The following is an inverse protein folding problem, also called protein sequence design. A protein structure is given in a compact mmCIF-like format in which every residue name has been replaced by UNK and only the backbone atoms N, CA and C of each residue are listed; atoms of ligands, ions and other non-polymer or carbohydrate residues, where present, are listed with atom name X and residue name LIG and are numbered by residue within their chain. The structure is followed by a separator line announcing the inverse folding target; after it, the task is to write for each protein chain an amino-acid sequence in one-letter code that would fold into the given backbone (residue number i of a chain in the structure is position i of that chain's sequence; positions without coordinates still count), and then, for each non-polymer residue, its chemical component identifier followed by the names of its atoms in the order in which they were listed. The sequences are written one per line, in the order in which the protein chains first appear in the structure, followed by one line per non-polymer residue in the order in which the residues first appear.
data_IF_495251511368
#
_entry.id   IF_495251511368
#
_cell.length_a   1.000
_cell.length_b   1.000
_cell.length_c   1.000
_cell.angle_alpha   90.00
_cell.angle_beta   90.00
_cell.angle_gamma   90.00
#
_symmetry.space_group_name_H-M   'P 1'
#
loop_
_entity.id
_entity.type
_entity.pdbx_description
1 polymer ?
#
# COMPACT_ATOMS: atom_id res chain seq x y z
N UNK A 1 15.66 24.58 -13.84
CA UNK A 1 15.49 22.73 -13.80
C UNK A 1 16.08 21.87 -12.62
N UNK A 2 17.56 21.90 -13.24
CA UNK A 2 18.47 21.22 -12.48
C UNK A 2 18.34 21.84 -10.69
N UNK A 3 18.24 23.26 -10.49
CA UNK A 3 17.73 24.13 -9.70
C UNK A 3 16.74 23.90 -8.58
N UNK A 4 15.56 23.53 -9.20
CA UNK A 4 14.73 22.93 -8.59
C UNK A 4 14.38 21.74 -8.27
N UNK A 5 15.23 20.50 -8.87
CA UNK A 5 15.27 19.40 -8.31
C UNK A 5 16.16 19.19 -7.22
N UNK A 6 17.25 20.06 -7.44
CA UNK A 6 18.37 20.40 -5.89
C UNK A 6 17.67 20.55 -4.86
N UNK A 7 16.73 21.98 -4.96
CA UNK A 7 15.68 22.18 -3.83
C UNK A 7 15.44 21.04 -3.23
N UNK A 8 14.50 21.00 -4.12
CA UNK A 8 13.17 19.59 -3.76
C UNK A 8 14.30 18.35 -2.97
N UNK A 9 14.87 17.99 -3.56
CA UNK A 9 16.24 16.73 -2.86
C UNK A 9 16.05 17.47 -1.31
N UNK A 10 16.32 18.48 -1.08
CA UNK A 10 17.40 19.34 -0.37
C UNK A 10 15.76 19.16 0.80
N UNK A 11 15.00 19.98 0.36
CA UNK A 11 13.48 19.43 1.45
C UNK A 11 13.17 18.36 1.67
N UNK A 12 13.01 17.30 1.08
CA UNK A 12 12.53 16.17 1.25
C UNK A 12 13.63 15.34 2.24
N UNK A 13 15.13 15.92 2.17
CA UNK A 13 15.97 15.31 3.18
C UNK A 13 15.93 15.55 4.54
N UNK A 14 15.30 17.24 4.51
CA UNK A 14 14.91 17.92 6.03
C UNK A 14 13.86 17.31 6.95
N UNK A 15 12.89 17.01 5.72
CA UNK A 15 11.40 16.33 6.34
C UNK A 15 11.92 15.60 6.90
N UNK A 16 12.55 14.61 5.89
CA UNK A 16 12.83 13.11 6.62
C UNK A 16 13.86 12.52 7.99
N UNK A 17 14.38 14.28 8.25
CA UNK A 17 15.62 14.56 9.39
C UNK A 17 14.06 14.81 10.33
N UNK A 18 13.65 15.72 10.08
CA UNK A 18 12.22 15.93 11.16
C UNK A 18 11.59 14.82 11.55
N UNK A 19 10.98 13.80 10.67
CA UNK A 19 10.41 12.66 10.98
C UNK A 19 11.31 11.39 12.15
N UNK A 20 12.80 11.74 12.40
CA UNK A 20 13.17 11.08 12.95
C UNK A 20 12.59 12.00 14.45
N UNK A 21 12.34 12.95 15.00
CA UNK A 21 11.79 13.81 15.87
C UNK A 21 10.83 13.33 16.69
N UNK A 22 9.76 12.61 15.91
CA UNK A 22 8.79 11.12 16.19
C UNK A 22 9.04 10.14 17.44
N UNK A 23 10.32 10.25 17.00
CA UNK A 23 11.31 8.68 17.92
C UNK A 23 11.62 9.31 19.17
N UNK A 24 12.87 10.60 19.04
CA UNK A 24 13.23 11.19 19.71
C UNK A 24 12.90 11.95 20.99
N UNK A 25 11.90 12.14 20.57
CA UNK A 25 11.01 12.68 21.53
C UNK A 25 9.82 12.09 22.30
N UNK A 26 9.78 10.52 22.35
CA UNK A 26 9.15 9.48 22.82
C UNK A 26 9.81 9.12 24.44
N UNK A 27 9.51 9.62 25.45
CA UNK A 27 10.36 9.25 26.48
C UNK A 27 10.10 8.05 27.55
N UNK A 28 9.33 7.48 27.31
CA UNK A 28 8.86 6.08 27.59
C UNK A 28 9.51 5.18 26.87
N UNK A 29 10.13 5.09 25.40
CA UNK A 29 10.74 4.23 24.72
C UNK A 29 12.19 3.73 25.59
N UNK A 30 11.94 2.71 25.79
CA UNK A 30 13.68 1.63 25.40
C UNK A 30 14.66 1.97 24.63
N UNK A 31 15.68 1.83 24.84
CA UNK A 31 17.11 1.75 23.88
C UNK A 31 16.28 1.20 22.54
N UNK A 32 16.41 -0.25 23.12
CA UNK A 32 16.09 -1.02 21.71
C UNK A 32 14.82 -0.36 21.21
N UNK A 33 14.20 -0.09 21.41
CA UNK A 33 12.37 0.00 20.85
C UNK A 33 12.25 1.61 20.16
N UNK A 34 13.88 2.47 20.72
CA UNK A 34 13.83 3.92 19.97
C UNK A 34 15.04 3.55 18.64
N UNK A 35 15.93 2.36 18.92
CA UNK A 35 16.87 1.80 17.50
C UNK A 35 15.64 1.03 16.98
N UNK A 36 14.97 0.22 16.81
CA UNK A 36 13.71 -0.09 15.97
C UNK A 36 12.62 0.80 15.33
N UNK A 37 12.62 1.89 15.90
CA UNK A 37 12.29 3.52 15.92
C UNK A 37 12.72 3.89 14.30
N UNK A 38 14.10 3.89 14.16
CA UNK A 38 14.87 4.58 13.52
C UNK A 38 14.99 3.65 12.38
N UNK A 39 15.18 2.34 12.96
CA UNK A 39 15.00 1.43 11.29
C UNK A 39 13.55 1.20 10.96
N UNK A 40 12.51 1.27 11.35
CA UNK A 40 10.81 1.41 11.34
C UNK A 40 10.83 2.91 9.84
N UNK A 41 11.71 4.06 10.54
CA UNK A 41 11.43 5.35 9.52
C UNK A 41 12.02 4.80 8.20
N UNK A 42 13.48 3.81 8.24
CA UNK A 42 13.83 3.51 6.89
C UNK A 42 13.21 2.30 6.15
N UNK A 43 12.62 1.44 6.99
CA UNK A 43 11.13 1.29 6.49
C UNK A 43 10.34 1.36 5.56
N UNK A 44 10.02 2.50 6.17
CA UNK A 44 8.41 3.48 5.60
C UNK A 44 9.39 4.28 4.65
N UNK A 45 10.39 4.74 4.74
CA UNK A 45 10.96 5.07 3.53
C UNK A 45 10.93 4.46 2.24
N UNK A 46 11.49 3.20 2.61
CA UNK A 46 11.16 2.10 1.22
C UNK A 46 10.44 1.71 0.33
N UNK A 47 9.36 1.51 1.80
CA UNK A 47 7.63 1.41 1.04
C UNK A 47 6.81 2.87 0.21
N UNK A 48 7.08 3.58 1.01
CA UNK A 48 6.95 5.03 0.24
C UNK A 48 7.17 5.42 -0.61
N UNK A 49 8.85 5.40 -1.24
CA UNK A 49 9.36 5.48 -2.45
C UNK A 49 8.78 4.54 -3.55
N UNK A 50 8.60 3.05 -3.44
CA UNK A 50 8.09 1.63 -3.84
C UNK A 50 6.66 2.69 -4.40
N UNK A 51 5.95 3.10 -3.64
CA UNK A 51 4.48 3.65 -3.92
C UNK A 51 4.18 4.43 -4.62
N UNK A 52 5.44 6.01 -4.10
CA UNK A 52 5.04 6.83 -4.68
C UNK A 52 5.94 7.14 -5.89
N UNK A 53 6.74 6.10 -6.50
CA UNK A 53 7.95 6.48 -7.71
C UNK A 53 7.49 5.16 -8.77
N UNK A 54 8.41 4.00 -7.84
CA UNK A 54 8.11 3.38 -8.71
C UNK A 54 7.11 2.18 -9.28
N UNK A 55 5.40 2.49 -8.31
CA UNK A 55 4.50 1.99 -8.60
C UNK A 55 3.07 3.35 -8.87
N UNK A 56 3.68 4.71 -9.14
CA UNK A 56 2.47 5.53 -8.67
C UNK A 56 2.47 5.47 -10.15
N UNK A 57 2.49 5.31 -11.61
CA UNK A 57 1.81 5.44 -12.77
C UNK A 57 0.68 4.55 -13.16
N UNK A 58 -0.83 5.32 -12.56
CA UNK A 58 -2.02 4.49 -12.68
C UNK A 58 -1.90 4.00 -13.50
N UNK A 59 -1.64 4.40 -15.25
CA UNK A 59 -2.26 3.92 -16.42
C UNK A 59 -1.29 2.93 -16.46
N UNK A 60 -0.09 2.44 -15.97
CA UNK A 60 0.36 0.83 -15.96
C UNK A 60 0.36 0.86 -14.23
N UNK A 61 -0.28 0.27 -13.98
CA UNK A 61 -0.48 -0.16 -12.51
C UNK A 61 0.69 -1.82 -12.46
N UNK A 62 1.03 -1.78 -11.40
CA UNK A 62 1.72 -2.81 -10.87
C UNK A 62 1.37 -2.97 -9.57
N UNK A 63 1.67 -4.57 -9.16
CA UNK A 63 1.16 -4.79 -7.73
C UNK A 63 2.91 -4.90 -6.82
N UNK A 64 2.82 -4.13 -5.50
CA UNK A 64 4.08 -4.13 -4.59
C UNK A 64 3.56 -4.28 -3.11
N UNK A 65 4.28 -4.49 -2.39
CA UNK A 65 3.89 -5.13 -1.11
C UNK A 65 4.50 -4.08 0.46
N UNK A 66 2.82 -3.29 0.48
CA UNK A 66 3.24 -2.05 1.90
C UNK A 66 3.68 -2.97 2.80
N UNK A 67 3.41 -4.24 3.15
CA UNK A 67 4.15 -4.78 4.07
C UNK A 67 4.37 -6.17 3.96
N UNK A 68 5.40 -6.63 4.17
CA UNK A 68 6.37 -7.71 4.76
C UNK A 68 7.24 -8.23 5.33
N UNK A 69 8.65 -8.97 4.98
CA UNK A 69 9.38 -9.66 6.39
C UNK A 69 9.82 -8.15 6.83
N UNK A 70 10.49 -7.21 5.77
CA UNK A 70 11.56 -6.62 6.21
C UNK A 70 11.06 -5.02 6.32
N UNK A 71 9.72 -4.64 6.05
CA UNK A 71 9.55 -3.44 5.91
C UNK A 71 8.03 -3.51 6.77
N UNK A 72 7.46 -3.09 7.75
CA UNK A 72 5.95 -3.65 8.01
C UNK A 72 5.50 -1.99 8.17
N UNK A 73 4.23 -2.09 8.15
CA UNK A 73 3.00 -0.91 8.53
C UNK A 73 1.86 -1.50 9.40
N UNK A 74 1.91 -0.59 10.56
CA UNK A 74 0.09 -0.74 11.28
C UNK A 74 -0.08 -1.75 11.57
N UNK A 75 1.08 -2.89 12.46
CA UNK A 75 0.05 -4.14 12.82
C UNK A 75 0.08 -5.09 11.88
N UNK A 76 0.65 -5.22 10.78
CA UNK A 76 1.07 -6.37 9.75
C UNK A 76 0.79 -7.51 10.37
N UNK A 77 -0.03 -8.17 9.74
CA UNK A 77 -0.10 -9.62 10.03
C UNK A 77 0.63 -10.43 9.27
N UNK A 78 1.04 -11.09 9.89
CA UNK A 78 2.25 -11.80 9.85
C UNK A 78 2.38 -13.04 8.44
N UNK A 79 0.67 -13.15 8.77
CA UNK A 79 0.27 -14.70 7.90
C UNK A 79 -0.43 -14.24 5.93
N UNK A 80 -0.39 -12.88 6.03
CA UNK A 80 -0.62 -12.00 5.17
C UNK A 80 0.19 -12.02 3.79
N UNK A 81 -0.26 -12.24 2.39
CA UNK A 81 0.42 -11.43 1.46
C UNK A 81 -0.30 -10.44 1.07
N UNK A 82 0.50 -8.99 1.39
CA UNK A 82 -0.24 -7.97 1.09
C UNK A 82 0.38 -7.67 -0.60
N UNK A 83 -0.64 -6.68 -1.06
CA UNK A 83 -0.30 -6.90 -2.42
C UNK A 83 -0.88 -5.57 -2.49
N UNK A 84 -0.44 -4.26 -2.80
CA UNK A 84 -1.04 -2.97 -3.48
C UNK A 84 -0.71 -2.75 -4.81
N UNK A 85 -1.82 -1.89 -5.80
CA UNK A 85 -1.63 -1.53 -6.77
C UNK A 85 -2.33 0.37 -6.83
N UNK A 86 -1.40 1.14 -7.42
CA UNK A 86 -2.08 2.81 -7.33
C UNK A 86 -2.74 2.67 -9.21
N UNK A 87 -4.52 3.07 -8.74
CA UNK A 87 -4.90 3.39 -9.83
C UNK A 87 -5.29 4.90 -9.70
N UNK A 88 -6.42 5.20 -10.82
CA UNK A 88 -7.02 6.02 -10.93
C UNK A 88 -8.54 6.28 -10.87
N UNK A 89 -9.33 6.01 -9.83
CA UNK A 89 -10.95 6.18 -9.59
C UNK A 89 -11.73 6.43 -11.02
N UNK A 90 -11.44 7.44 -11.68
CA UNK A 90 -12.33 7.46 -13.07
C UNK A 90 -11.88 6.48 -14.26
N UNK A 91 -10.86 5.96 -13.78
CA UNK A 91 -10.62 4.53 -15.10
C UNK A 91 -11.18 3.45 -14.58
N UNK A 92 -10.86 2.10 -15.53
CA UNK A 92 -11.47 1.10 -15.00
C UNK A 92 -9.89 -0.20 -15.41
N UNK A 93 -9.66 -1.11 -14.07
CA UNK A 93 -9.09 -1.98 -14.28
C UNK A 93 -9.76 -3.42 -14.30
N UNK A 94 -8.66 -4.67 -15.04
CA UNK A 94 -9.20 -5.93 -14.29
C UNK A 94 -7.93 -6.51 -13.83
N UNK A 95 -8.54 -6.93 -12.73
CA UNK A 95 -7.31 -7.73 -12.50
C UNK A 95 -7.73 -9.53 -12.02
N UNK A 96 -6.76 -10.42 -12.96
CA UNK A 96 -7.06 -11.78 -13.13
C UNK A 96 -5.88 -12.27 -12.65
N UNK A 97 -6.25 -13.59 -12.26
CA UNK A 97 -5.86 -14.66 -11.27
C UNK A 97 -6.27 -15.97 -11.17
N UNK A 98 -5.37 -16.63 -10.20
CA UNK A 98 -5.94 -18.16 -9.79
C UNK A 98 -5.81 -17.63 -8.06
N UNK A 99 -6.60 -18.15 -7.36
CA UNK A 99 -6.72 -18.53 -5.80
C UNK A 99 -5.73 -19.52 -5.09
N UNK A 100 -5.22 -20.36 -6.21
CA UNK A 100 -3.66 -21.36 -5.79
C UNK A 100 -4.84 -22.44 -5.31
N UNK A 101 -3.68 -22.32 -4.05
CA UNK A 101 -4.45 -23.18 -2.66
C UNK A 101 -4.55 -22.50 -1.18
N UNK A 102 -4.80 -20.86 -1.22
CA UNK A 102 -5.53 -19.82 -0.33
C UNK A 102 -6.97 -20.43 0.33
N UNK A 103 -6.83 -20.61 1.61
CA UNK A 103 -8.19 -20.63 1.94
C UNK A 103 -9.27 -19.25 2.01
N UNK A 104 -8.25 -17.85 1.97
CA UNK A 104 -8.82 -16.61 2.30
C UNK A 104 -8.42 -15.74 1.10
N UNK A 105 -8.70 -14.61 0.56
CA UNK A 105 -8.09 -13.98 -0.46
C UNK A 105 -9.37 -13.07 -0.53
N UNK A 106 -8.62 -11.71 -0.33
CA UNK A 106 -10.10 -10.37 -0.78
C UNK A 106 -9.42 -9.14 -0.98
N UNK A 107 -9.95 -8.41 -1.50
CA UNK A 107 -9.53 -7.79 -2.80
C UNK A 107 -10.41 -6.14 -1.68
N UNK A 108 -9.00 -4.91 -1.58
CA UNK A 108 -10.20 -4.12 -1.05
C UNK A 108 -9.76 -2.78 -1.87
N UNK A 109 -10.56 -2.15 -2.30
CA UNK A 109 -11.01 -0.81 -2.77
C UNK A 109 -10.48 0.58 -2.13
N UNK A 110 -9.41 1.53 -1.71
CA UNK A 110 -9.14 2.24 -0.76
C UNK A 110 -8.39 3.38 -1.59
N UNK A 111 -8.96 4.56 -0.50
CA UNK A 111 -8.51 5.83 -0.63
C UNK A 111 -7.09 6.10 0.14
N UNK A 112 -5.79 6.12 -0.17
CA UNK A 112 -4.71 6.47 0.91
C UNK A 112 -4.96 7.55 1.24
N UNK A 113 -5.01 7.92 2.96
CA UNK A 113 -4.90 9.41 3.05
C UNK A 113 -3.75 9.52 4.40
N UNK A 114 -2.93 8.68 4.25
CA UNK A 114 -2.32 8.52 5.26
C UNK A 114 -1.37 10.00 5.52
N UNK A 115 -0.82 10.45 4.14
CA UNK A 115 0.02 11.54 3.96
C UNK A 115 -1.05 13.02 4.33
N UNK A 116 -2.53 12.77 4.42
CA UNK A 116 -3.17 14.35 4.18
C UNK A 116 -3.87 13.73 5.63
N UNK A 117 -4.44 12.81 6.56
CA UNK A 117 -5.06 12.96 7.30
C UNK A 117 -4.75 11.55 8.48
N UNK A 118 -4.12 10.79 7.91
CA UNK A 118 -3.66 9.82 8.80
C UNK A 118 -4.79 8.75 8.00
N UNK A 119 -5.77 8.23 7.90
CA UNK A 119 -6.66 7.70 7.35
C UNK A 119 -6.77 6.50 6.56
N UNK A 120 -7.01 5.91 6.08
CA UNK A 120 -6.71 4.82 5.16
C UNK A 120 -9.31 4.35 4.74
N UNK A 121 -9.65 5.38 3.67
CA UNK A 121 -11.14 5.09 3.59
C UNK A 121 -11.28 4.19 2.90
N UNK A 122 -12.57 3.43 3.18
CA UNK A 122 -12.62 2.04 2.43
C UNK A 122 -13.70 2.66 1.68
N UNK A 123 -14.09 2.19 0.06
CA UNK A 123 -14.45 2.35 -0.95
C UNK A 123 -15.31 1.29 -1.51
N UNK A 124 -14.59 0.02 -0.82
CA UNK A 124 -15.18 -1.37 -1.01
C UNK A 124 -14.51 -2.78 -0.73
N UNK A 125 -14.93 -3.73 -0.43
CA UNK A 125 -14.38 -4.82 0.29
C UNK A 125 -15.37 -5.82 -0.70
N UNK A 126 -14.35 -6.97 -1.13
CA UNK A 126 -14.87 -8.08 -1.84
C UNK A 126 -14.04 -9.53 -1.46
N UNK A 127 -14.55 -10.37 -0.73
CA UNK A 127 -13.41 -11.57 -0.33
C UNK A 127 -14.26 -12.62 -1.29
N UNK A 128 -13.24 -13.89 -1.57
CA UNK A 128 -13.41 -14.61 -2.43
C UNK A 128 -14.92 -15.55 -2.25
N UNK A 129 -15.31 -15.46 -1.10
CA UNK A 129 -16.89 -15.99 -0.58
C UNK A 129 -17.81 -15.26 -1.33
N UNK A 130 -17.36 -14.22 -2.11
CA UNK A 130 -18.68 -13.57 -2.64
C UNK A 130 -18.00 -13.58 -3.83
N UNK A 131 -17.02 -14.22 -4.42
CA UNK A 131 -16.56 -14.16 -6.30
C UNK A 131 -17.48 -14.93 -6.92
N UNK A 132 -17.48 -14.92 -7.96
CA UNK A 132 -17.47 -15.86 -8.85
C UNK A 132 -16.31 -16.68 -9.18
N UNK A 133 -15.25 -17.70 -8.93
CA UNK A 133 -14.48 -18.50 -9.49
C UNK A 133 -14.27 -19.45 -9.77
N UNK A 134 -14.17 -20.08 -10.92
CA UNK A 134 -13.90 -21.17 -11.86
C UNK A 134 -13.71 -22.56 -10.97
N UNK A 135 -14.31 -23.70 -11.58
CA UNK A 135 -13.24 -24.95 -11.28
C UNK A 135 -12.43 -25.44 -11.21
N UNK A 136 -11.35 -24.59 -11.73
CA UNK A 136 -9.75 -24.63 -11.56
C UNK A 136 -9.47 -23.34 -10.76
N UNK A 137 -10.29 -22.87 -9.89
CA UNK A 137 -10.03 -21.63 -9.15
C UNK A 137 -9.28 -20.31 -10.57
N UNK A 138 -9.59 -20.08 -11.19
CA UNK A 138 -9.32 -18.76 -11.70
C UNK A 138 -10.10 -17.95 -11.55
N UNK A 139 -10.26 -16.30 -11.40
CA UNK A 139 -11.18 -15.54 -11.28
C UNK A 139 -10.40 -14.44 -12.35
N UNK A 140 -11.74 -13.39 -12.39
CA UNK A 140 -11.63 -12.09 -12.85
C UNK A 140 -12.38 -10.90 -11.81
N UNK A 141 -11.67 -9.77 -11.83
CA UNK A 141 -12.19 -9.14 -10.97
C UNK A 141 -12.25 -7.60 -11.92
N UNK A 142 -13.06 -6.84 -12.03
CA UNK A 142 -13.49 -6.35 -12.56
C UNK A 142 -13.28 -4.72 -11.55
N UNK A 143 -12.51 -3.41 -11.71
CA UNK A 143 -12.49 -2.47 -11.09
C UNK A 143 -12.87 -1.29 -11.84
N UNK A 144 -14.12 -0.03 -11.29
CA UNK A 144 -14.24 0.75 -12.31
C UNK A 144 -15.70 1.80 -11.65
N UNK A 145 -15.99 2.91 -12.83
CA UNK A 145 -17.34 3.44 -11.86
C UNK A 145 -18.76 2.81 -12.46
N UNK A 146 -18.83 1.49 -13.21
CA UNK A 146 -20.17 0.86 -14.11
C UNK A 146 -19.60 -0.47 -13.96
N UNK A 147 -20.12 -1.43 -13.38
CA UNK A 147 -20.33 -3.17 -13.74
C UNK A 147 -21.35 -3.57 -13.24
N UNK A 148 -22.14 -5.11 -13.77
CA UNK A 148 -23.08 -6.07 -13.64
C UNK A 148 -22.54 -7.22 -12.91
N UNK A 149 -21.15 -7.08 -13.13
CA UNK A 149 -20.28 -8.35 -12.44
C UNK A 149 -20.93 -8.39 -11.35
N UNK A 150 -20.60 -9.44 -10.60
CA UNK A 150 -20.39 -9.74 -9.21
C UNK A 150 -19.19 -9.87 -8.79
N UNK A 151 -17.96 -10.12 -9.47
CA UNK A 151 -16.65 -9.57 -9.21
C UNK A 151 -16.21 -7.96 -10.11
N UNK A 152 -17.07 -7.77 -9.11
CA UNK A 152 -16.81 -5.90 -9.03
C UNK A 152 -16.42 -5.38 -8.01
N UNK A 153 -15.65 -4.05 -7.88
CA UNK A 153 -15.37 -2.99 -7.10
C UNK A 153 -15.39 -1.50 -7.67
#
# INVERSE_FOLDING_TARGET
MADLLKQKWDSFCDELKTAGDIISEQVNLSETDKTEGYRYLLRLLRLSLEMNFEHSNSMHPSFYNLSHETAKIGADNPDNIYLNANINGSESYEIAGNIGEVEYLSFGLKENRYSIDGKMHSLGELDMSEMDIDEIGNFKLLLGPNSNSRNYL
#
